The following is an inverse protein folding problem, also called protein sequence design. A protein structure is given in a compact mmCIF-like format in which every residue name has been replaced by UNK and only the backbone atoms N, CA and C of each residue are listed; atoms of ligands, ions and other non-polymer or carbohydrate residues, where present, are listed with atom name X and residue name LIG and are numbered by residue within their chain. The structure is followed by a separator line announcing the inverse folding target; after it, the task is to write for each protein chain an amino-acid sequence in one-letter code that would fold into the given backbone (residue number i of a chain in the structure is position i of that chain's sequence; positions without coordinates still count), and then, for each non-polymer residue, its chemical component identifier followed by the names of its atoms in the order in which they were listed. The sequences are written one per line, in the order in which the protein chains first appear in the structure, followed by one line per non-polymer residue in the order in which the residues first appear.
data_IF_734396667407
#
_entry.id   IF_734396667407
#
_cell.length_a   1.000
_cell.length_b   1.000
_cell.length_c   1.000
_cell.angle_alpha   90.00
_cell.angle_beta   90.00
_cell.angle_gamma   90.00
#
_symmetry.space_group_name_H-M   'P 1'
#
loop_
_entity.id
_entity.type
_entity.pdbx_description
1 polymer ?
#
# COMPACT_ATOMS: atom_id res chain seq x y z
N UNK A 1 -4.63 10.17 3.15
CA UNK A 1 -4.47 9.21 4.34
C UNK A 1 -5.69 9.23 5.90
N UNK A 2 -5.92 10.43 6.41
CA UNK A 2 -6.78 10.99 7.41
C UNK A 2 -8.05 11.30 6.53
N UNK A 3 -8.82 11.52 7.61
CA UNK A 3 -10.11 12.42 6.80
C UNK A 3 -10.46 13.59 6.72
N UNK A 4 -9.18 14.53 6.67
CA UNK A 4 -9.25 15.85 6.36
C UNK A 4 -9.33 16.30 4.68
N UNK A 5 -9.06 15.83 3.91
CA UNK A 5 -9.30 15.29 2.66
C UNK A 5 -10.74 15.72 1.93
N UNK A 6 -11.98 15.42 3.04
CA UNK A 6 -13.29 16.13 3.01
C UNK A 6 -13.51 16.74 4.14
N UNK A 7 -14.05 18.07 3.63
CA UNK A 7 -14.77 18.73 4.83
C UNK A 7 -16.14 18.70 5.51
N UNK A 8 -15.95 17.03 6.50
CA UNK A 8 -17.09 16.49 7.03
C UNK A 8 -17.89 17.67 7.45
N UNK A 9 -17.49 18.76 8.46
CA UNK A 9 -17.95 19.65 9.58
C UNK A 9 -18.68 19.97 8.71
N UNK A 10 -18.04 21.17 7.40
CA UNK A 10 -18.72 21.78 6.41
C UNK A 10 -19.65 20.93 5.83
N UNK A 11 -19.45 19.87 5.65
CA UNK A 11 -20.95 19.01 5.29
C UNK A 11 -22.19 19.02 5.99
N UNK A 12 -21.86 18.92 7.42
CA UNK A 12 -22.82 18.59 8.32
C UNK A 12 -22.90 19.53 8.52
N UNK A 13 -22.76 20.97 8.77
CA UNK A 13 -23.27 22.49 9.01
C UNK A 13 -23.82 22.69 7.60
N UNK A 14 -23.47 22.17 6.35
CA UNK A 14 -24.42 23.03 5.35
C UNK A 14 -25.68 21.98 4.79
N UNK A 15 -25.98 21.26 5.71
CA UNK A 15 -26.89 20.04 5.40
C UNK A 15 -28.32 20.19 6.42
N UNK A 16 -29.43 20.13 5.71
CA UNK A 16 -30.89 20.53 6.11
C UNK A 16 -31.45 19.47 6.89
N UNK A 17 -30.48 17.93 6.87
CA UNK A 17 -30.65 17.10 7.37
C UNK A 17 -29.53 15.79 6.79
N UNK A 18 -29.35 15.12 8.06
CA UNK A 18 -28.67 14.06 7.84
C UNK A 18 -29.01 12.70 8.36
N UNK A 19 -28.79 11.38 7.12
CA UNK A 19 -29.52 9.90 7.84
C UNK A 19 -28.36 8.87 7.82
N UNK A 20 -28.43 8.40 8.81
CA UNK A 20 -27.06 7.06 9.23
C UNK A 20 -28.23 6.10 8.46
N UNK A 21 -27.82 5.64 7.15
CA UNK A 21 -28.39 4.49 6.04
C UNK A 21 -27.65 3.11 6.57
N UNK A 22 -26.73 2.79 6.95
CA UNK A 22 -26.13 2.17 7.82
C UNK A 22 -24.70 2.16 8.32
N UNK A 23 -23.93 1.40 9.14
CA UNK A 23 -22.24 1.66 9.53
C UNK A 23 -21.98 2.52 8.60
N UNK A 24 -20.98 3.28 9.09
CA UNK A 24 -20.16 4.23 7.73
C UNK A 24 -20.61 4.49 6.32
N UNK A 25 -21.78 4.62 6.69
CA UNK A 25 -22.69 5.39 5.24
C UNK A 25 -23.82 6.30 5.70
N UNK A 26 -23.63 7.70 5.46
CA UNK A 26 -24.46 9.09 5.88
C UNK A 26 -25.48 9.56 4.61
N UNK A 27 -26.32 9.67 4.82
CA UNK A 27 -26.76 10.93 3.33
C UNK A 27 -27.13 11.94 4.19
N UNK A 28 -26.85 13.10 3.52
CA UNK A 28 -26.87 14.56 3.79
C UNK A 28 -27.70 15.14 2.67
N UNK A 29 -29.01 15.57 3.00
CA UNK A 29 -29.62 16.86 2.14
C UNK A 29 -29.16 18.20 2.44
N UNK A 30 -28.80 18.34 0.97
CA UNK A 30 -27.83 19.95 1.03
C UNK A 30 -28.77 20.39 -0.45
N UNK A 31 -29.29 21.37 -0.19
CA UNK A 31 -29.98 22.59 -1.54
C UNK A 31 -30.98 21.36 -2.23
N UNK A 32 -31.60 20.17 -1.63
CA UNK A 32 -32.93 19.49 -2.17
C UNK A 32 -31.95 18.38 -2.73
N UNK A 33 -30.67 18.39 -2.88
CA UNK A 33 -29.87 17.34 -3.44
C UNK A 33 -29.45 16.27 -1.93
N UNK A 34 -29.64 14.95 -2.52
CA UNK A 34 -28.72 13.62 -1.56
C UNK A 34 -27.36 13.62 -1.68
N UNK A 35 -26.55 13.87 -1.02
CA UNK A 35 -25.37 13.35 -0.88
C UNK A 35 -24.63 12.24 0.01
N UNK A 36 -23.90 11.24 -0.32
CA UNK A 36 -23.83 10.00 0.32
C UNK A 36 -22.20 10.40 1.02
N UNK A 37 -21.92 10.15 2.35
CA UNK A 37 -20.76 9.68 2.83
C UNK A 37 -20.43 8.49 3.18
N UNK A 38 -19.59 8.52 2.63
CA UNK A 38 -19.02 6.46 3.12
C UNK A 38 -17.53 7.00 4.25
N UNK A 39 -17.33 6.49 5.27
CA UNK A 39 -16.35 6.24 5.71
C UNK A 39 -16.21 7.02 6.40
N UNK A 40 -17.26 7.89 6.54
CA UNK A 40 -16.81 9.29 7.62
C UNK A 40 -15.63 10.26 6.84
N UNK A 41 -15.41 10.19 5.71
CA UNK A 41 -14.29 10.76 5.18
C UNK A 41 -13.14 10.21 5.32
N UNK A 42 -12.68 9.03 6.01
CA UNK A 42 -11.74 8.29 6.34
C UNK A 42 -11.48 7.36 4.63
N UNK A 43 -10.34 6.62 5.06
CA UNK A 43 -9.87 5.61 4.40
C UNK A 43 -11.25 4.50 3.69
N UNK A 44 -12.16 5.12 2.83
CA UNK A 44 -13.21 4.02 2.72
C UNK A 44 -13.20 2.42 2.44
N UNK A 45 -11.98 2.05 1.79
CA UNK A 45 -11.82 0.48 1.49
C UNK A 45 -11.67 0.03 2.58
N UNK A 46 -11.13 0.86 4.03
CA UNK A 46 -10.86 -0.55 5.06
C UNK A 46 -12.25 -0.22 6.52
N UNK A 47 -12.71 1.63 5.80
CA UNK A 47 -14.12 1.49 6.50
C UNK A 47 -15.44 1.12 6.12
N UNK A 48 -15.24 0.54 5.11
CA UNK A 48 -16.77 -0.03 4.39
C UNK A 48 -16.48 -0.99 3.46
N UNK A 49 -15.36 -1.43 3.33
CA UNK A 49 -14.93 -3.07 3.05
C UNK A 49 -13.29 -3.75 4.22
N UNK A 50 -12.84 -3.93 3.52
CA UNK A 50 -12.06 -5.06 4.16
C UNK A 50 -10.22 -4.60 4.01
N UNK A 51 -10.57 -3.65 3.22
CA UNK A 51 -9.24 -3.10 2.28
C UNK A 51 -8.07 -3.78 1.32
N UNK A 52 -7.14 -3.79 1.33
CA UNK A 52 -6.44 -4.49 0.16
C UNK A 52 -6.46 -6.42 1.02
N UNK A 53 -6.70 -7.09 -0.40
CA UNK A 53 -6.52 -8.56 -0.05
C UNK A 53 -5.53 -8.78 0.67
N UNK A 54 -5.44 -10.36 1.23
CA UNK A 54 -4.14 -10.55 2.13
C UNK A 54 -2.89 -11.06 1.20
N UNK A 55 -3.27 -11.27 -0.32
CA UNK A 55 -2.50 -11.68 -1.34
C UNK A 55 -1.30 -10.22 -1.40
N UNK A 56 -1.83 -9.21 -1.56
CA UNK A 56 -1.43 -7.85 -1.66
C UNK A 56 -0.73 -7.55 -0.24
N UNK A 57 -1.51 -8.02 0.35
CA UNK A 57 -0.64 -7.16 1.66
C UNK A 57 0.56 -8.00 2.76
N UNK A 58 0.43 -8.96 1.78
CA UNK A 58 1.50 -10.11 1.99
C UNK A 58 3.16 -9.68 1.89
N UNK A 59 3.00 -8.94 0.48
CA UNK A 59 4.59 -8.34 0.23
C UNK A 59 4.68 -7.26 0.89
N UNK A 60 3.70 -6.23 1.75
CA UNK A 60 3.69 -5.36 2.57
C UNK A 60 4.14 -5.65 3.97
N UNK A 61 3.73 -6.82 4.64
CA UNK A 61 4.00 -7.32 5.34
C UNK A 61 5.23 -8.10 5.80
N UNK A 62 5.75 -9.05 4.61
CA UNK A 62 7.11 -9.44 4.16
C UNK A 62 8.04 -8.60 4.54
N UNK A 63 7.81 -7.16 3.60
CA UNK A 63 8.89 -6.65 3.79
C UNK A 63 9.20 -5.92 4.85
N UNK A 64 8.16 -5.70 5.25
CA UNK A 64 7.90 -4.63 7.00
C UNK A 64 8.63 -5.75 7.74
N UNK A 65 8.58 -7.14 7.73
CA UNK A 65 9.34 -8.02 8.71
C UNK A 65 10.64 -8.24 8.58
N UNK A 66 10.93 -8.00 7.07
CA UNK A 66 12.71 -8.44 6.75
C UNK A 66 13.36 -6.74 7.25
N UNK A 67 12.81 -5.87 6.44
CA UNK A 67 13.25 -4.32 6.91
C UNK A 67 13.34 -4.24 8.77
N UNK A 68 12.68 -4.96 9.34
CA UNK A 68 12.83 -5.12 11.04
C UNK A 68 13.56 -5.74 11.23
N UNK A 69 14.08 -7.07 10.34
CA UNK A 69 14.96 -8.05 10.79
C UNK A 69 16.82 -7.44 10.77
N UNK A 70 16.30 -6.59 8.94
CA UNK A 70 17.86 -5.72 8.89
C UNK A 70 17.80 -4.80 10.55
N UNK A 71 17.30 -4.49 10.35
CA UNK A 71 17.42 -2.97 11.38
C UNK A 71 18.00 -4.11 12.77
N UNK A 72 17.73 -4.64 13.25
CA UNK A 72 18.18 -6.01 14.61
C UNK A 72 19.29 -5.81 14.37
N UNK A 73 19.67 -6.37 12.81
CA UNK A 73 20.75 -7.47 12.42
C UNK A 73 21.96 -6.29 12.49
N UNK A 74 21.93 -4.87 11.80
CA UNK A 74 22.65 -3.96 11.45
C UNK A 74 22.45 -3.35 13.14
N UNK A 75 22.17 -3.58 14.04
CA UNK A 75 22.11 -2.55 15.55
C UNK A 75 23.27 -1.77 15.63
N UNK A 76 23.22 -0.63 15.91
CA UNK A 76 24.10 0.58 16.35
C UNK A 76 25.44 1.16 14.57
N UNK A 77 24.98 0.52 13.39
CA UNK A 77 25.40 0.97 13.17
C UNK A 77 24.50 2.24 11.49
N UNK A 78 23.07 2.05 12.02
CA UNK A 78 22.34 2.83 11.44
C UNK A 78 22.17 4.07 12.77
N UNK A 79 22.35 5.46 11.76
CA UNK A 79 21.95 6.53 12.27
C UNK A 79 20.40 6.93 12.18
N UNK A 80 19.94 7.99 13.36
CA UNK A 80 18.54 8.97 13.60
C UNK A 80 18.29 9.25 11.88
N UNK A 81 18.13 8.47 11.10
CA UNK A 81 17.39 9.09 9.60
C UNK A 81 16.72 8.12 9.00
N UNK A 82 15.83 8.90 7.96
CA UNK A 82 14.83 7.66 7.16
C UNK A 82 15.95 7.26 6.07
N UNK A 83 15.84 5.69 5.80
CA UNK A 83 16.31 4.64 4.82
C UNK A 83 15.51 4.31 4.25
N UNK A 84 15.61 3.98 2.94
CA UNK A 84 15.21 3.46 1.57
C UNK A 84 15.11 1.84 2.07
N UNK A 85 14.23 0.78 1.91
CA UNK A 85 14.63 -0.77 1.83
C UNK A 85 15.83 -1.08 0.78
N UNK A 86 16.71 -1.57 1.63
CA UNK A 86 17.82 -2.31 0.83
C UNK A 86 17.19 -3.05 -0.40
N UNK A 87 17.37 -2.84 -1.68
CA UNK A 87 17.02 -3.59 -2.96
C UNK A 87 17.20 -4.86 -2.55
N UNK A 88 17.96 -5.81 -2.29
CA UNK A 88 18.33 -7.13 -2.14
C UNK A 88 16.80 -7.71 -1.33
N UNK A 89 16.27 -7.09 -0.06
CA UNK A 89 15.33 -7.12 0.52
C UNK A 89 13.63 -7.16 -0.20
N UNK A 90 13.78 -6.13 -1.14
CA UNK A 90 12.73 -6.17 -1.89
C UNK A 90 12.63 -7.32 -3.31
N UNK A 91 13.80 -7.63 -3.70
CA UNK A 91 13.83 -8.73 -4.70
C UNK A 91 13.83 -9.79 -3.67
N UNK A 92 13.70 -10.13 -2.62
CA UNK A 92 13.61 -11.28 -1.97
C UNK A 92 11.84 -11.12 -1.62
N UNK A 93 11.81 -10.69 -1.05
CA UNK A 93 9.73 -10.20 -1.19
C UNK A 93 9.00 -10.94 -2.58
N UNK A 94 9.30 -10.48 -3.96
CA UNK A 94 8.91 -10.39 -5.05
C UNK A 94 9.17 -12.05 -5.44
N UNK A 95 10.59 -12.75 -4.91
CA UNK A 95 11.22 -14.17 -4.89
C UNK A 95 9.88 -15.07 -4.25
N UNK A 96 10.09 -14.45 -2.93
CA UNK A 96 9.20 -15.47 -1.95
C UNK A 96 7.36 -15.49 -2.77
N UNK A 97 6.81 -14.29 -2.87
CA UNK A 97 5.84 -14.30 -3.62
C UNK A 97 5.53 -15.17 -5.01
N UNK A 98 6.61 -15.07 -5.31
CA UNK A 98 6.33 -15.60 -6.96
C UNK A 98 6.37 -17.24 -6.53
N UNK A 99 7.14 -17.59 -5.73
CA UNK A 99 7.37 -18.91 -5.07
C UNK A 99 6.07 -19.21 -4.71
N UNK A 100 4.96 -18.55 -3.42
CA UNK A 100 3.91 -18.88 -2.74
C UNK A 100 3.00 -18.78 -3.96
N UNK A 101 3.07 -18.16 -5.26
CA UNK A 101 2.11 -18.32 -5.79
C UNK A 101 2.46 -19.45 -7.08
N UNK A 102 3.07 -20.20 -6.81
CA UNK A 102 3.67 -21.40 -7.77
C UNK A 102 4.39 -20.63 -9.34
N UNK A 103 4.71 -19.74 -9.35
CA UNK A 103 4.72 -19.27 -10.79
C UNK A 103 6.51 -19.36 -10.46
N UNK A 104 7.37 -20.18 -11.43
CA UNK A 104 8.81 -20.29 -11.60
C UNK A 104 8.99 -18.91 -12.67
N UNK A 105 9.92 -18.75 -12.67
CA UNK A 105 11.19 -17.78 -13.36
C UNK A 105 12.18 -18.29 -13.62
N UNK A 106 12.76 -17.82 -15.11
CA UNK A 106 14.05 -17.99 -15.61
C UNK A 106 15.22 -17.74 -14.78
N UNK A 107 16.11 -18.47 -15.26
CA UNK A 107 17.50 -18.37 -14.70
C UNK A 107 18.15 -17.88 -16.16
N UNK A 108 18.74 -16.91 -16.00
CA UNK A 108 19.81 -16.86 -17.13
C UNK A 108 21.11 -17.31 -17.01
N UNK A 109 21.12 -17.50 -18.29
CA UNK A 109 22.43 -18.22 -18.28
C UNK A 109 23.52 -17.24 -18.64
N UNK A 110 25.32 -17.89 -18.35
CA UNK A 110 25.86 -17.10 -18.25
C UNK A 110 26.12 -16.12 -19.30
N UNK A 111 26.03 -16.65 -20.53
CA UNK A 111 26.03 -16.15 -21.97
C UNK A 111 24.99 -14.61 -21.77
N UNK A 112 23.94 -15.56 -21.56
CA UNK A 112 22.75 -13.79 -21.07
C UNK A 112 23.20 -12.82 -19.95
N UNK A 113 23.68 -13.42 -18.97
CA UNK A 113 24.20 -12.38 -18.15
C UNK A 113 25.87 -11.26 -18.34
N UNK A 114 26.43 -12.09 -19.03
CA UNK A 114 27.58 -11.90 -19.39
C UNK A 114 27.08 -9.99 -20.72
N UNK A 115 26.16 -10.44 -21.77
CA UNK A 115 25.38 -10.01 -22.97
C UNK A 115 24.64 -8.91 -21.61
N UNK A 116 23.98 -8.88 -20.72
CA UNK A 116 23.62 -7.63 -20.12
C UNK A 116 24.38 -6.85 -19.45
N UNK A 117 25.76 -7.15 -19.07
CA UNK A 117 26.50 -6.58 -18.68
C UNK A 117 27.81 -6.01 -19.09
N UNK A 118 27.66 -6.08 -20.51
CA UNK A 118 28.41 -5.64 -21.63
C UNK A 118 27.76 -4.22 -22.08
N UNK A 119 28.59 -3.61 -21.91
CA UNK A 119 28.01 -1.82 -22.48
C UNK A 119 28.65 -2.42 -23.84
N UNK A 120 28.78 -3.07 -24.93
CA UNK A 120 29.04 -3.43 -25.98
C UNK A 120 28.65 -3.18 -27.17
N UNK A 121 27.27 -3.86 -26.79
CA UNK A 121 26.35 -4.38 -27.66
C UNK A 121 25.12 -3.79 -26.93
N UNK A 122 24.58 -2.01 -27.34
CA UNK A 122 24.11 -1.13 -27.30
C UNK A 122 23.61 -0.69 -28.23
N UNK A 123 22.28 -1.10 -28.28
CA UNK A 123 21.56 -0.02 -29.04
C UNK A 123 21.08 2.02 -28.36
#
# INVERSE_FOLDING_TARGET
HFDHEIDVKGLREAASSVRRVRPLFDEYTIDGKRVYLCGEGRLVNLANAEGHPSAVMAFSFCNQALVIAYGVAHRGELEPRVYESPEEIDRRVARLQLEAMGVEIDILTPEQEEYLSSWQEGT
#
